data_IF_150031099492
#
_entry.id   IF_150031099492
#
_cell.length_a   1.000
_cell.length_b   1.000
_cell.length_c   1.000
_cell.angle_alpha   90.00
_cell.angle_beta   90.00
_cell.angle_gamma   90.00
#
_symmetry.space_group_name_H-M   'P 1'
#
loop_
_entity.id
_entity.type
_entity.pdbx_description
1 polymer ?
#
# COMPACT_ATOMS: atom_id res chain seq x y z
N UNK A 1 15.42 -10.76 -11.97
CA UNK A 1 16.46 -11.43 -11.03
C UNK A 1 16.07 -10.58 -9.58
N UNK A 2 15.11 -12.09 -8.56
CA UNK A 2 15.56 -11.87 -7.34
C UNK A 2 16.47 -11.24 -6.55
N UNK A 3 16.65 -9.85 -6.37
CA UNK A 3 17.74 -9.53 -5.79
C UNK A 3 17.93 -10.44 -4.34
N UNK A 4 19.41 -10.58 -3.95
CA UNK A 4 19.61 -11.76 -3.11
C UNK A 4 19.34 -10.49 -1.93
N UNK A 5 19.23 -9.22 -1.66
CA UNK A 5 18.70 -8.56 -0.36
C UNK A 5 17.40 -8.64 0.01
N UNK A 6 16.18 -9.27 -0.93
CA UNK A 6 14.95 -9.22 -0.33
C UNK A 6 15.01 -10.62 0.05
N UNK A 7 15.80 -11.64 -0.08
CA UNK A 7 15.80 -12.90 0.93
C UNK A 7 16.51 -12.65 1.93
N UNK A 8 17.29 -12.05 1.65
CA UNK A 8 18.08 -12.19 3.31
C UNK A 8 17.57 -11.04 4.27
N UNK A 9 16.73 -10.11 3.41
CA UNK A 9 15.82 -9.34 4.78
C UNK A 9 14.81 -10.17 5.47
N UNK A 10 13.82 -10.85 3.99
CA UNK A 10 12.97 -12.07 5.27
C UNK A 10 13.39 -13.09 5.92
N UNK A 11 14.61 -13.23 5.54
CA UNK A 11 15.07 -14.16 6.84
C UNK A 11 15.83 -13.44 7.62
N UNK A 12 16.12 -12.39 7.85
CA UNK A 12 16.65 -11.38 9.50
C UNK A 12 15.03 -11.70 10.19
N UNK A 13 14.67 -11.64 9.22
CA UNK A 13 13.09 -11.29 10.20
C UNK A 13 12.33 -12.22 10.54
N UNK A 14 12.85 -13.50 9.63
CA UNK A 14 12.15 -14.67 9.66
C UNK A 14 12.99 -15.18 11.17
N UNK A 15 14.47 -14.64 11.49
CA UNK A 15 14.88 -14.93 12.96
C UNK A 15 14.53 -14.15 13.66
N UNK A 16 13.86 -13.00 13.78
CA UNK A 16 13.37 -12.36 14.73
C UNK A 16 11.90 -12.67 15.39
N UNK A 17 11.07 -12.52 14.37
CA UNK A 17 9.58 -13.07 14.49
C UNK A 17 9.08 -14.78 14.51
N UNK A 18 10.07 -15.39 14.29
CA UNK A 18 10.20 -17.15 14.83
C UNK A 18 9.61 -17.88 13.38
N UNK A 19 10.25 -17.36 12.37
CA UNK A 19 9.40 -18.24 10.76
C UNK A 19 10.42 -18.38 10.32
N UNK A 20 10.15 -19.35 9.18
CA UNK A 20 11.15 -19.52 8.13
C UNK A 20 10.08 -19.10 6.92
N UNK A 21 11.12 -18.88 5.39
CA UNK A 21 11.06 -18.63 4.19
C UNK A 21 9.90 -19.65 3.49
N UNK A 22 10.71 -21.18 4.22
CA UNK A 22 9.55 -21.77 3.51
C UNK A 22 7.98 -22.15 4.32
N UNK A 23 7.22 -21.31 5.07
CA UNK A 23 6.50 -21.24 5.60
C UNK A 23 5.35 -20.71 5.25
N UNK A 24 4.29 -21.16 5.30
CA UNK A 24 2.67 -20.45 4.68
C UNK A 24 2.14 -19.52 5.38
N UNK A 25 2.46 -18.16 4.59
CA UNK A 25 2.08 -16.65 5.10
C UNK A 25 0.89 -16.93 5.75
N UNK A 26 -0.26 -17.53 5.68
CA UNK A 26 -1.28 -17.88 6.49
C UNK A 26 -1.02 -18.71 7.75
N UNK A 27 -0.70 -18.90 7.87
CA UNK A 27 0.10 -19.77 9.32
C UNK A 27 0.98 -18.98 10.22
N UNK A 28 1.58 -17.67 9.47
CA UNK A 28 2.54 -17.19 10.60
C UNK A 28 1.61 -16.45 11.64
N UNK A 29 2.26 -15.89 12.65
CA UNK A 29 1.10 -14.98 13.42
C UNK A 29 1.35 -13.67 12.96
N UNK A 30 0.12 -13.54 13.90
CA UNK A 30 -0.09 -11.59 13.11
C UNK A 30 0.79 -10.93 13.25
N UNK A 31 1.95 -11.03 14.55
CA UNK A 31 2.77 -10.09 14.67
C UNK A 31 3.63 -9.94 13.64
N UNK A 32 4.51 -11.68 13.05
CA UNK A 32 5.12 -11.29 11.87
C UNK A 32 5.00 -10.86 10.24
N UNK A 33 3.30 -10.95 10.47
CA UNK A 33 2.44 -10.76 9.04
C UNK A 33 2.87 -8.79 9.23
N UNK A 34 2.09 -8.55 10.21
CA UNK A 34 2.39 -7.30 10.46
C UNK A 34 4.04 -6.47 10.54
N UNK A 35 4.37 -7.46 11.21
CA UNK A 35 6.28 -6.90 10.64
C UNK A 35 6.72 -7.11 9.28
N UNK A 36 6.40 -7.83 8.95
CA UNK A 36 6.80 -8.04 6.70
C UNK A 36 5.70 -6.79 6.18
N UNK A 37 4.59 -7.18 6.43
CA UNK A 37 3.69 -6.20 5.64
C UNK A 37 3.93 -4.55 5.98
N UNK A 38 3.99 -4.23 7.47
CA UNK A 38 4.17 -3.03 7.55
C UNK A 38 4.93 -2.48 8.61
N UNK A 39 6.13 -2.91 8.65
CA UNK A 39 7.43 -2.71 9.32
C UNK A 39 7.32 -2.98 10.57
N UNK A 40 8.87 -2.75 11.43
CA UNK A 40 8.77 -3.50 12.72
C UNK A 40 8.70 -2.34 14.17
N UNK A 41 8.22 -1.14 13.33
CA UNK A 41 8.16 0.01 14.13
C UNK A 41 9.36 0.31 14.79
N UNK A 42 9.62 0.56 16.43
CA UNK A 42 10.66 0.48 17.00
C UNK A 42 11.64 -0.63 17.01
N UNK A 43 10.92 -1.46 16.76
CA UNK A 43 11.67 -2.69 17.10
C UNK A 43 13.26 -2.86 16.21
N UNK A 44 14.21 -2.72 16.30
CA UNK A 44 15.35 -3.05 15.49
C UNK A 44 15.40 -4.38 15.57
N UNK A 45 15.87 -4.75 14.22
CA UNK A 45 16.28 -6.06 13.25
C UNK A 45 17.56 -6.16 13.25
N UNK A 46 18.47 -7.39 13.18
CA UNK A 46 19.82 -7.50 12.73
C UNK A 46 19.47 -7.98 11.38
N UNK A 47 20.36 -7.25 10.57
CA UNK A 47 20.18 -7.82 9.08
C UNK A 47 21.58 -7.98 8.60
N UNK A 48 21.85 -8.83 7.65
CA UNK A 48 23.41 -9.60 7.44
C UNK A 48 22.94 -9.82 5.71
N UNK A 49 23.78 -8.86 4.75
CA UNK A 49 23.97 -8.88 3.50
C UNK A 49 25.13 -9.34 3.49
N UNK A 50 24.82 -10.35 2.31
CA UNK A 50 25.91 -10.66 1.97
C UNK A 50 25.73 -11.06 0.59
N UNK A 51 26.33 -10.60 -0.74
CA UNK A 51 26.29 -10.10 -2.45
C UNK A 51 27.18 -11.33 -3.15
N UNK A 52 28.07 -11.78 -2.54
CA UNK A 52 29.45 -12.45 -2.92
C UNK A 52 30.34 -11.90 -2.93
N UNK A 53 30.55 -9.97 -3.01
CA UNK A 53 31.59 -9.83 -3.20
C UNK A 53 31.67 -9.16 -2.07
N UNK A 54 30.81 -8.82 -1.12
CA UNK A 54 30.81 -7.95 0.48
C UNK A 54 29.89 -8.32 1.00
N UNK A 55 30.03 -8.66 2.29
CA UNK A 55 29.18 -9.02 3.48
C UNK A 55 29.37 -7.66 4.47
N UNK A 56 28.16 -7.28 4.69
CA UNK A 56 27.78 -6.90 5.64
C UNK A 56 26.80 -6.64 6.74
N UNK A 57 26.73 -6.20 8.22
CA UNK A 57 25.87 -6.54 9.63
C UNK A 57 24.95 -5.09 9.28
N UNK A 58 23.98 -5.09 9.52
CA UNK A 58 23.30 -3.53 9.90
C UNK A 58 22.05 -4.00 11.28
N UNK A 59 21.86 -3.21 11.73
CA UNK A 59 21.27 -3.02 12.62
C UNK A 59 20.30 -2.22 12.67
N UNK A 60 18.68 -2.17 12.31
CA UNK A 60 17.60 -0.95 12.27
C UNK A 60 16.23 -1.37 12.21
N UNK A 61 15.65 -0.89 12.06
CA UNK A 61 13.96 -1.13 12.04
C UNK A 61 13.87 -1.41 10.09
N UNK A 62 12.51 -2.07 9.89
CA UNK A 62 12.12 -2.34 8.48
C UNK A 62 11.28 -1.75 8.91
N UNK A 63 11.03 -0.69 7.34
CA UNK A 63 10.48 -0.30 6.96
C UNK A 63 8.49 -0.64 6.57
N UNK A 64 8.48 -2.18 6.40
CA UNK A 64 7.41 -3.05 5.79
C UNK A 64 7.43 -2.92 3.96
N UNK A 65 6.75 -3.85 4.00
CA UNK A 65 7.02 -4.07 2.37
C UNK A 65 5.94 -2.69 1.64
N UNK A 66 4.48 -2.44 2.73
CA UNK A 66 3.72 -1.45 2.06
C UNK A 66 4.23 -0.25 1.65
N UNK A 67 4.46 0.00 3.02
CA UNK A 67 5.16 1.48 3.52
C UNK A 67 6.43 1.80 2.48
N UNK A 68 7.13 0.62 1.91
CA UNK A 68 8.22 0.97 1.01
C UNK A 68 7.79 0.58 -0.20
N UNK A 69 6.94 0.17 -1.07
CA UNK A 69 5.75 0.62 -1.66
C UNK A 69 5.27 1.81 -2.31
N UNK A 70 4.40 2.06 -1.54
CA UNK A 70 3.93 3.64 -1.55
C UNK A 70 4.91 4.67 -0.91
N UNK A 71 5.84 4.57 -0.51
CA UNK A 71 7.18 5.73 -0.41
C UNK A 71 7.63 5.60 -1.79
N UNK A 72 8.26 4.52 -2.43
CA UNK A 72 8.76 4.62 -3.47
C UNK A 72 8.01 4.66 -4.98
N UNK A 73 6.50 4.70 -4.86
CA UNK A 73 5.75 5.33 -5.78
C UNK A 73 5.13 6.87 -6.01
N UNK A 74 5.32 7.71 -4.34
CA UNK A 74 5.34 8.70 -4.43
C UNK A 74 6.64 9.74 -4.43
N UNK A 75 7.84 8.94 -4.85
CA UNK A 75 8.88 9.79 -4.81
C UNK A 75 9.82 9.14 -6.09
N UNK A 76 9.38 8.04 -6.85
CA UNK A 76 10.28 7.68 -8.04
C UNK A 76 9.78 8.73 -9.15
N UNK A 77 10.82 9.27 -10.13
CA UNK A 77 10.57 9.69 -11.21
C UNK A 77 10.44 9.11 -12.51
N UNK A 78 10.46 7.66 -12.00
CA UNK A 78 11.11 6.68 -13.61
C UNK A 78 9.09 6.43 -13.47
N UNK A 79 8.23 6.62 -14.77
CA UNK A 79 7.41 6.19 -14.96
C UNK A 79 7.08 4.72 -14.74
N UNK A 80 8.14 3.89 -15.63
CA UNK A 80 8.24 2.74 -15.60
C UNK A 80 8.01 1.99 -14.43
N UNK A 81 8.79 2.86 -13.01
CA UNK A 81 8.66 1.87 -11.97
C UNK A 81 7.76 2.50 -11.45
N UNK A 82 6.97 3.79 -11.88
CA UNK A 82 5.54 3.54 -11.23
C UNK A 82 4.33 2.76 -11.52
N UNK A 83 4.01 2.59 -12.85
CA UNK A 83 3.51 1.41 -12.90
C UNK A 83 3.61 -0.17 -12.87
N UNK A 84 4.99 -0.41 -12.46
CA UNK A 84 5.21 -1.83 -11.72
C UNK A 84 4.84 -1.50 -10.25
N UNK A 85 4.98 -0.51 -9.60
CA UNK A 85 4.00 -0.52 -8.07
C UNK A 85 2.89 -0.32 -8.28
N UNK A 86 2.34 0.20 -9.21
CA UNK A 86 0.79 0.25 -9.66
C UNK A 86 0.32 -1.24 -9.90
N UNK A 87 0.68 -2.21 -9.83
CA UNK A 87 0.03 -3.43 -10.07
C UNK A 87 -0.13 -4.06 -8.89
N UNK A 88 0.19 -3.47 -7.95
CA UNK A 88 0.23 -4.13 -6.67
C UNK A 88 -0.68 -2.91 -5.72
N UNK A 89 -1.41 -2.01 -6.67
CA UNK A 89 -2.20 -1.27 -6.25
C UNK A 89 -4.26 -0.81 -6.28
N UNK A 90 -5.07 -0.56 -6.07
CA UNK A 90 -5.81 -0.82 -5.99
C UNK A 90 -6.77 0.77 -5.74
N UNK A 91 -7.82 1.15 -7.27
CA UNK A 91 -8.20 2.53 -6.67
C UNK A 91 -9.34 2.26 -6.11
N UNK A 92 -9.54 3.49 -4.87
CA UNK A 92 -10.33 3.10 -3.47
C UNK A 92 -11.16 4.73 -3.54
N UNK A 93 -12.69 4.86 -3.51
CA UNK A 93 -13.01 6.19 -3.22
C UNK A 93 -12.13 7.24 -2.09
N UNK A 94 -11.56 8.11 -2.35
CA UNK A 94 -10.92 9.47 -1.94
C UNK A 94 -11.63 9.68 -0.43
N UNK A 95 -11.69 9.63 1.08
CA UNK A 95 -11.94 9.66 1.71
C UNK A 95 -12.54 11.11 2.20
N UNK A 96 -11.63 12.23 1.65
CA UNK A 96 -12.51 13.50 2.00
C UNK A 96 -13.22 13.73 0.78
N UNK A 97 -13.53 13.14 -0.67
CA UNK A 97 -14.45 13.66 -1.40
C UNK A 97 -15.88 12.63 -1.54
N UNK A 98 -15.05 11.30 -0.63
CA UNK A 98 -15.93 10.04 -0.91
C UNK A 98 -16.35 9.68 -2.74
N UNK A 99 -15.02 9.88 -3.04
CA UNK A 99 -15.21 9.53 -5.05
C UNK A 99 -16.13 10.93 -5.82
N UNK A 100 -16.26 11.73 -5.09
CA UNK A 100 -17.39 12.86 -6.05
C UNK A 100 -16.47 13.89 -6.73
N UNK A 101 -14.88 13.77 -6.37
CA UNK A 101 -14.34 14.53 -6.84
C UNK A 101 -14.71 16.24 -6.76
N UNK A 102 -15.26 16.74 -5.68
CA UNK A 102 -15.57 17.94 -5.69
C UNK A 102 -14.94 18.55 -4.31
N UNK A 103 -15.04 19.77 -3.83
CA UNK A 103 -15.00 20.30 -2.81
C UNK A 103 -16.44 20.10 -2.17
N UNK A 104 -15.86 20.30 -0.62
CA UNK A 104 -17.52 19.67 0.11
C UNK A 104 -18.64 21.38 0.04
N UNK A 105 -17.58 22.32 -0.51
CA UNK A 105 -18.76 23.50 -0.70
C UNK A 105 -19.37 23.25 -1.97
N UNK A 106 -19.10 22.54 -2.95
CA UNK A 106 -19.62 22.18 -4.24
C UNK A 106 -20.66 21.06 -3.61
N UNK A 107 -20.65 20.50 -3.12
CA UNK A 107 -21.00 18.92 -2.73
C UNK A 107 -22.45 19.85 -1.79
N UNK A 108 -22.14 20.64 -1.04
CA UNK A 108 -23.17 21.40 -0.38
C UNK A 108 -24.32 21.76 -1.17
N UNK A 109 -24.04 22.36 -2.40
CA UNK A 109 -25.59 22.62 -3.45
C UNK A 109 -26.35 21.44 -3.62
N UNK A 110 -27.48 21.98 -3.60
CA UNK A 110 -28.25 20.54 -3.77
C UNK A 110 -29.71 21.55 -4.92
N UNK A 111 -30.08 20.55 -5.44
CA UNK A 111 -31.13 20.67 -6.60
C UNK A 111 -32.18 19.21 -6.32
N UNK A 112 -33.31 19.69 -5.73
CA UNK A 112 -34.71 18.66 -5.16
C UNK A 112 -33.68 17.58 -4.28
N UNK A 113 -32.90 18.29 -3.21
CA UNK A 113 -32.41 17.30 -2.80
C UNK A 113 -30.98 16.53 -2.67
N UNK A 114 -30.86 16.19 -3.93
CA UNK A 114 -29.42 15.32 -4.42
C UNK A 114 -28.59 16.81 -4.77
N UNK A 115 -26.86 16.70 -4.55
CA UNK A 115 -25.92 16.99 -4.95
C UNK A 115 -25.67 16.84 -6.08
N UNK A 116 -24.31 17.61 -7.13
CA UNK A 116 -24.02 17.04 -8.50
C UNK A 116 -23.48 15.72 -7.96
N UNK A 117 -22.93 15.51 -7.51
CA UNK A 117 -22.03 13.85 -7.07
C UNK A 117 -23.57 12.90 -7.23
N UNK A 118 -24.24 13.21 -6.32
CA UNK A 118 -25.69 11.76 -6.40
C UNK A 118 -26.19 11.74 -8.05
N UNK A 119 -26.36 12.83 -8.35
CA UNK A 119 -26.87 12.82 -10.11
C UNK A 119 -26.01 12.67 -11.00
N UNK A 120 -24.44 12.47 -10.55
CA UNK A 120 -23.67 11.70 -11.81
C UNK A 120 -23.54 10.10 -11.42
N UNK A 121 -23.78 9.77 -10.15
CA UNK A 121 -24.10 8.33 -9.93
C UNK A 121 -25.04 7.61 -10.52
N UNK A 122 -26.20 8.40 -10.40
CA UNK A 122 -27.36 7.72 -11.43
C UNK A 122 -27.32 7.16 -12.95
N UNK A 123 -27.35 6.12 -13.12
CA UNK A 123 -27.99 5.89 -14.29
C UNK A 123 -29.02 6.64 -15.08
N UNK A 124 -28.52 6.41 -16.43
CA UNK A 124 -29.50 7.80 -17.44
C UNK A 124 -30.85 7.33 -17.67
N UNK A 125 -31.59 6.34 -17.03
CA UNK A 125 -32.83 6.03 -16.76
C UNK A 125 -33.32 6.50 -15.10
N UNK A 126 -32.76 6.80 -14.19
CA UNK A 126 -32.87 7.24 -13.10
C UNK A 126 -32.78 8.65 -12.85
N UNK A 127 -31.38 9.30 -13.95
CA UNK A 127 -31.56 10.81 -14.13
C UNK A 127 -32.61 11.69 -14.77
N UNK A 128 -33.13 11.11 -15.82
CA UNK A 128 -34.35 11.28 -16.88
C UNK A 128 -35.44 11.52 -15.79
N UNK A 129 -35.72 10.41 -15.01
CA UNK A 129 -37.16 10.79 -14.33
C UNK A 129 -36.39 12.13 -13.11
N UNK A 130 -35.51 12.16 -13.15
CA UNK A 130 -34.95 13.32 -11.74
C UNK A 130 -35.48 14.41 -12.15
N UNK A 131 -34.99 14.85 -13.80
CA UNK A 131 -35.11 15.81 -14.31
C UNK A 131 -36.50 16.30 -14.79
N UNK A 132 -37.44 15.54 -14.82
CA UNK A 132 -38.69 15.45 -14.71
C UNK A 132 -40.05 15.88 -13.78
#
# INVERSE_FOLDING_TARGET
STSPYYVQTLEALGKAYGFKLGDKFRDLTEEAKQAILHGTGEREVTFQYDDGLRSYKTTKTFEGVIPNLERRWKETESAWMREEIERFMSATPCPACRGYRLKPEALAVKIAGKHIGDVTELSIRKADQWFT
#
